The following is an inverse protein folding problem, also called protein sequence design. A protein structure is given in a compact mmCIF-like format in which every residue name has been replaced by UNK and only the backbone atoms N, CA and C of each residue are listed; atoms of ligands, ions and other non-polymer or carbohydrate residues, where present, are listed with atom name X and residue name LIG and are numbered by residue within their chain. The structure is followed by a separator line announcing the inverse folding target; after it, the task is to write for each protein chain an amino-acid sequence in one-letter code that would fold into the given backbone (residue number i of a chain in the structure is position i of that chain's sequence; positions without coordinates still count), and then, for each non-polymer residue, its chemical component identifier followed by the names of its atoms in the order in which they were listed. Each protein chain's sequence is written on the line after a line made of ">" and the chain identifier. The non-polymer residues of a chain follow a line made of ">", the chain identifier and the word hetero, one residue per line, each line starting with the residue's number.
data_IF_147326337085
#
_entry.id   IF_147326337085
#
_cell.length_a   1.000
_cell.length_b   1.000
_cell.length_c   1.000
_cell.angle_alpha   90.00
_cell.angle_beta   90.00
_cell.angle_gamma   90.00
#
_symmetry.space_group_name_H-M   'P 1'
#
loop_
_entity.id
_entity.type
_entity.pdbx_description
1 polymer ?
#
# COMPACT_ATOMS: atom_id res chain seq x y z
N UNK A 1 44.65 30.60 -86.44
CA UNK A 1 44.28 31.14 -85.04
C UNK A 1 42.78 31.30 -84.43
N UNK A 2 41.86 30.43 -84.47
CA UNK A 2 40.53 30.67 -84.07
C UNK A 2 39.83 29.44 -83.42
N UNK A 3 40.41 28.36 -83.13
CA UNK A 3 39.65 27.44 -83.15
C UNK A 3 39.75 26.78 -80.74
N UNK A 4 40.12 27.96 -80.57
CA UNK A 4 40.41 27.72 -79.20
C UNK A 4 38.99 28.54 -77.81
N UNK A 5 38.74 29.68 -78.49
CA UNK A 5 37.47 30.64 -78.27
C UNK A 5 36.38 30.10 -78.55
N UNK A 6 35.77 29.12 -79.21
CA UNK A 6 34.73 28.67 -79.82
C UNK A 6 34.31 27.14 -78.87
N UNK A 7 35.33 26.63 -78.33
CA UNK A 7 35.16 25.66 -77.84
C UNK A 7 35.20 25.64 -75.92
N UNK A 8 35.89 26.69 -75.38
CA UNK A 8 35.77 26.98 -74.13
C UNK A 8 34.42 27.85 -73.97
N UNK A 9 34.08 28.79 -75.24
CA UNK A 9 32.51 29.16 -75.12
C UNK A 9 31.56 28.16 -75.13
N UNK A 10 31.44 27.08 -75.76
CA UNK A 10 30.83 26.33 -75.64
C UNK A 10 30.28 25.53 -74.31
N UNK A 11 31.94 25.32 -73.68
CA UNK A 11 31.97 24.56 -72.20
C UNK A 11 31.00 25.73 -71.39
N UNK A 12 31.33 26.71 -71.31
CA UNK A 12 30.80 27.62 -70.22
C UNK A 12 29.54 28.08 -70.60
N UNK A 13 28.36 27.86 -72.14
CA UNK A 13 27.58 27.77 -72.49
C UNK A 13 26.58 27.00 -71.46
N UNK A 14 27.33 25.31 -71.97
CA UNK A 14 26.47 24.41 -71.08
C UNK A 14 26.78 24.01 -69.76
N UNK A 15 28.03 25.14 -68.87
CA UNK A 15 27.82 25.53 -66.94
C UNK A 15 26.79 26.00 -66.93
N UNK A 16 26.87 27.04 -67.92
CA UNK A 16 25.61 28.15 -67.35
C UNK A 16 24.16 27.45 -67.54
N UNK A 17 23.73 26.62 -68.61
CA UNK A 17 22.81 26.01 -68.93
C UNK A 17 21.97 24.96 -67.65
N UNK A 18 23.15 23.99 -67.44
CA UNK A 18 23.65 23.34 -66.12
C UNK A 18 22.80 24.34 -64.99
N UNK A 19 23.27 25.41 -64.80
CA UNK A 19 23.19 26.48 -63.55
C UNK A 19 22.11 26.68 -63.57
N UNK A 20 20.96 26.98 -64.92
CA UNK A 20 20.21 28.02 -64.55
C UNK A 20 18.91 26.91 -64.59
N UNK A 21 19.07 25.41 -65.14
CA UNK A 21 18.31 24.31 -64.68
C UNK A 21 18.01 24.10 -63.66
N UNK A 22 19.00 24.01 -62.83
CA UNK A 22 19.20 23.82 -61.11
C UNK A 22 18.27 25.17 -60.57
N UNK A 23 18.56 26.03 -60.86
CA UNK A 23 17.78 27.52 -60.41
C UNK A 23 16.04 27.53 -60.64
N UNK A 24 16.16 27.07 -62.27
CA UNK A 24 14.92 27.10 -62.56
C UNK A 24 13.87 25.97 -62.12
N UNK A 25 14.59 24.86 -61.08
CA UNK A 25 13.98 23.44 -60.34
C UNK A 25 13.81 24.36 -58.96
N UNK A 26 14.72 25.18 -58.22
CA UNK A 26 14.24 25.59 -57.30
C UNK A 26 13.79 26.65 -57.29
N UNK A 27 13.52 27.67 -58.02
CA UNK A 27 12.42 28.54 -58.26
C UNK A 27 10.79 28.13 -58.41
N UNK A 28 10.70 26.51 -59.12
CA UNK A 28 9.52 25.80 -59.38
C UNK A 28 9.11 25.56 -57.57
N UNK A 29 10.15 25.26 -56.63
CA UNK A 29 10.16 24.60 -55.62
C UNK A 29 9.40 26.16 -54.63
N UNK A 30 9.91 26.80 -54.65
CA UNK A 30 10.12 27.95 -54.17
C UNK A 30 8.58 28.85 -54.20
N UNK A 31 8.48 28.14 -55.70
CA UNK A 31 6.51 28.83 -56.35
C UNK A 31 5.65 28.09 -55.47
N UNK A 32 5.91 26.80 -54.99
CA UNK A 32 4.80 25.52 -54.94
C UNK A 32 5.09 25.68 -53.28
N UNK A 33 5.91 26.09 -52.24
CA UNK A 33 6.14 26.83 -51.05
C UNK A 33 5.22 28.10 -50.62
N UNK A 34 5.45 29.11 -51.77
CA UNK A 34 4.62 30.01 -51.85
C UNK A 34 3.25 30.18 -52.03
N UNK A 35 2.36 29.37 -52.94
CA UNK A 35 1.33 28.93 -52.71
C UNK A 35 0.28 27.79 -51.80
N UNK A 36 1.53 27.01 -51.33
CA UNK A 36 0.90 26.02 -49.87
C UNK A 36 0.09 27.37 -49.01
N UNK A 37 1.65 28.25 -48.66
CA UNK A 37 1.48 29.30 -47.41
C UNK A 37 0.60 30.41 -47.69
N UNK A 38 0.23 30.63 -49.03
CA UNK A 38 -0.87 31.70 -49.25
C UNK A 38 -2.52 30.55 -49.46
N UNK A 39 -2.61 29.50 -49.25
CA UNK A 39 -3.75 29.00 -49.35
C UNK A 39 -4.18 28.16 -47.63
N UNK A 40 -2.50 28.17 -46.88
CA UNK A 40 -2.61 28.30 -45.19
C UNK A 40 -3.67 29.31 -44.66
N UNK A 41 -2.07 30.24 -45.49
CA UNK A 41 -2.75 31.87 -44.99
C UNK A 41 -4.46 31.64 -45.24
N UNK A 42 -4.96 31.73 -45.92
CA UNK A 42 -6.19 31.70 -46.55
C UNK A 42 -7.09 30.94 -45.85
N UNK A 43 -6.91 29.43 -45.42
CA UNK A 43 -7.55 28.51 -44.88
C UNK A 43 -7.33 29.13 -43.12
N UNK A 44 -6.57 29.60 -42.79
CA UNK A 44 -6.23 30.16 -41.73
C UNK A 44 -7.20 31.67 -41.41
N UNK A 45 -7.27 32.18 -42.27
CA UNK A 45 -8.26 33.46 -42.00
C UNK A 45 -9.64 33.21 -41.82
N UNK A 46 -9.74 32.16 -43.37
CA UNK A 46 -11.19 31.22 -43.42
C UNK A 46 -11.62 30.94 -41.79
N UNK A 47 -10.69 29.94 -41.02
CA UNK A 47 -11.33 29.69 -39.88
C UNK A 47 -10.93 30.15 -38.22
N UNK A 48 -9.74 31.68 -38.83
CA UNK A 48 -9.95 32.23 -37.63
C UNK A 48 -10.99 33.09 -37.72
N UNK A 49 -11.51 33.67 -39.36
CA UNK A 49 -12.92 34.41 -38.92
C UNK A 49 -14.09 33.85 -38.75
N UNK A 50 -14.37 32.06 -38.65
CA UNK A 50 -15.12 31.90 -38.48
C UNK A 50 -15.24 31.07 -36.95
N UNK A 51 -13.94 31.30 -36.20
CA UNK A 51 -14.00 31.00 -34.66
C UNK A 51 -14.36 32.71 -33.89
N UNK A 52 -13.69 33.81 -35.06
CA UNK A 52 -13.98 34.67 -34.28
C UNK A 52 -15.35 34.92 -34.39
N UNK A 53 -15.79 34.89 -35.44
CA UNK A 53 -17.97 35.04 -35.51
C UNK A 53 -18.40 34.19 -34.55
N UNK A 54 -18.37 32.93 -34.42
CA UNK A 54 -18.74 32.15 -33.30
C UNK A 54 -18.82 32.46 -31.61
N UNK A 55 -17.16 32.86 -31.47
CA UNK A 55 -17.24 33.49 -30.55
C UNK A 55 -17.59 34.90 -29.88
N UNK A 56 -17.98 35.85 -31.25
CA UNK A 56 -18.68 36.99 -30.88
C UNK A 56 -19.96 36.65 -30.77
N UNK A 57 -20.68 35.88 -31.41
CA UNK A 57 -21.90 35.37 -31.42
C UNK A 57 -22.29 34.79 -29.92
N UNK A 58 -20.97 34.09 -29.45
CA UNK A 58 -21.75 33.49 -28.06
C UNK A 58 -21.11 35.10 -26.73
N UNK A 59 -20.01 35.64 -27.58
CA UNK A 59 -19.52 36.82 -26.88
C UNK A 59 -21.35 38.20 -26.48
N UNK A 60 -22.18 37.73 -27.26
CA UNK A 60 -22.98 38.79 -27.44
C UNK A 60 -24.26 38.41 -26.26
N UNK A 61 -24.37 36.96 -26.19
CA UNK A 61 -25.15 36.60 -24.57
C UNK A 61 -24.32 36.90 -23.38
N UNK A 62 -22.93 37.20 -23.79
CA UNK A 62 -22.12 38.08 -22.34
C UNK A 62 -21.85 39.55 -22.31
N UNK A 63 -22.43 40.02 -23.58
CA UNK A 63 -22.70 41.37 -23.80
C UNK A 63 -22.93 42.28 -22.62
N UNK A 64 -23.85 42.31 -22.11
CA UNK A 64 -24.34 42.36 -21.40
C UNK A 64 -23.30 42.88 -20.02
N UNK A 65 -22.29 42.61 -19.87
CA UNK A 65 -21.54 42.13 -18.82
C UNK A 65 -19.86 42.56 -18.78
N UNK A 66 -19.82 42.67 -20.75
CA UNK A 66 -18.76 43.41 -20.84
C UNK A 66 -18.72 44.79 -21.91
N UNK A 67 -17.63 45.70 -21.38
CA UNK A 67 -17.97 46.84 -21.96
C UNK A 67 -17.22 46.82 -23.29
N UNK A 68 -17.10 48.09 -24.42
CA UNK A 68 -16.43 47.99 -26.05
C UNK A 68 -15.09 48.15 -25.01
N UNK A 69 -14.45 48.62 -24.23
CA UNK A 69 -13.42 49.13 -23.67
C UNK A 69 -12.12 47.65 -22.96
N UNK A 70 -13.44 46.77 -22.58
CA UNK A 70 -12.67 45.67 -21.47
C UNK A 70 -11.51 44.41 -22.38
N UNK A 71 -12.02 44.61 -23.57
CA UNK A 71 -10.83 43.79 -24.39
C UNK A 71 -9.50 44.20 -24.64
N UNK A 72 -9.87 45.87 -25.22
CA UNK A 72 -8.41 46.47 -25.23
C UNK A 72 -7.80 46.69 -23.84
N UNK A 73 -8.38 45.99 -22.86
CA UNK A 73 -8.09 46.32 -21.38
C UNK A 73 -7.38 45.42 -20.88
N UNK A 74 -7.88 43.93 -21.57
CA UNK A 74 -7.59 42.68 -21.41
C UNK A 74 -6.23 42.90 -22.28
N UNK A 75 -5.95 43.29 -23.52
CA UNK A 75 -4.65 43.25 -24.48
C UNK A 75 -3.89 43.64 -23.86
N UNK A 76 -4.44 45.03 -23.53
CA UNK A 76 -3.05 45.83 -22.67
C UNK A 76 -2.51 45.19 -21.61
N UNK A 77 -3.57 44.37 -20.38
CA UNK A 77 -3.15 44.01 -19.39
C UNK A 77 -1.79 42.70 -19.61
N UNK A 78 -2.22 41.87 -20.62
CA UNK A 78 -2.16 40.93 -21.39
C UNK A 78 -0.37 41.00 -22.07
N UNK A 79 -0.43 42.49 -22.89
CA UNK A 79 1.06 42.96 -22.92
C UNK A 79 1.85 43.29 -22.17
N UNK A 80 1.46 44.23 -21.27
CA UNK A 80 2.10 44.40 -20.11
C UNK A 80 2.60 43.40 -18.66
N UNK A 81 1.97 42.13 -19.05
CA UNK A 81 1.94 41.48 -17.80
C UNK A 81 2.92 40.06 -18.57
N UNK A 82 3.64 40.64 -19.70
CA UNK A 82 4.53 39.60 -20.77
C UNK A 82 5.48 39.16 -20.07
N UNK A 83 6.54 39.78 -18.59
CA UNK A 83 7.05 39.30 -17.94
C UNK A 83 6.55 37.95 -17.08
N UNK A 84 5.26 38.12 -16.59
CA UNK A 84 4.64 37.18 -15.70
C UNK A 84 4.24 35.84 -16.44
N UNK A 85 3.54 36.30 -18.05
CA UNK A 85 3.61 35.18 -18.75
C UNK A 85 4.86 34.08 -19.03
N UNK A 86 6.02 35.21 -18.86
CA UNK A 86 7.46 34.04 -19.55
C UNK A 86 7.63 33.58 -18.43
N UNK A 87 7.77 34.22 -17.13
CA UNK A 87 7.78 33.35 -15.33
C UNK A 87 6.62 32.60 -15.51
N UNK A 88 5.48 32.31 -15.84
CA UNK A 88 4.74 31.04 -15.81
C UNK A 88 5.26 30.09 -17.06
N UNK A 89 5.64 30.74 -18.40
CA UNK A 89 5.90 29.55 -19.09
C UNK A 89 7.40 28.79 -18.42
N UNK A 90 8.19 29.34 -17.79
CA UNK A 90 9.46 28.97 -17.01
C UNK A 90 9.02 27.99 -16.22
N UNK A 91 8.32 28.14 -14.96
CA UNK A 91 7.49 27.47 -14.55
C UNK A 91 6.82 26.31 -15.36
N UNK A 92 6.11 26.15 -15.87
CA UNK A 92 5.30 24.89 -16.96
C UNK A 92 6.48 24.30 -17.49
N UNK A 93 7.35 24.80 -18.01
CA UNK A 93 9.10 24.04 -18.43
C UNK A 93 9.33 23.74 -17.27
N UNK A 94 9.85 24.36 -16.10
CA UNK A 94 10.24 23.05 -15.06
C UNK A 94 9.13 22.43 -14.90
N UNK A 95 7.98 22.69 -14.27
CA UNK A 95 7.12 21.44 -14.00
C UNK A 95 6.99 20.20 -15.08
N UNK A 96 7.52 20.53 -16.43
CA UNK A 96 7.63 19.30 -17.62
C UNK A 96 8.64 18.86 -17.14
N UNK A 97 9.60 19.04 -16.59
CA UNK A 97 10.83 18.61 -16.32
C UNK A 97 10.92 18.01 -15.29
N UNK A 98 10.95 18.33 -14.05
CA UNK A 98 10.19 17.51 -12.94
C UNK A 98 9.72 16.31 -13.14
N UNK A 99 8.34 16.52 -14.32
CA UNK A 99 7.29 15.45 -14.48
C UNK A 99 8.50 14.45 -15.46
N UNK A 100 9.04 14.72 -16.37
CA UNK A 100 10.04 13.78 -17.00
C UNK A 100 10.77 13.06 -16.11
N UNK A 101 11.42 13.92 -15.00
CA UNK A 101 12.55 13.23 -14.43
C UNK A 101 11.92 12.27 -13.09
N UNK A 102 10.41 12.38 -12.63
CA UNK A 102 9.75 11.94 -12.03
C UNK A 102 9.15 10.65 -12.26
N UNK A 103 9.14 10.90 -13.69
CA UNK A 103 8.16 9.46 -14.34
C UNK A 103 9.13 8.04 -14.57
N UNK A 104 10.54 7.85 -14.68
CA UNK A 104 10.97 6.71 -14.23
C UNK A 104 11.37 6.50 -13.54
N UNK A 105 11.39 7.65 -12.39
CA UNK A 105 11.54 6.98 -10.62
C UNK A 105 10.45 6.46 -10.42
N UNK A 106 8.86 7.03 -10.88
CA UNK A 106 7.98 6.88 -10.03
C UNK A 106 7.55 5.04 -10.72
N UNK A 107 7.64 4.79 -12.00
CA UNK A 107 7.43 3.69 -12.51
C UNK A 107 8.39 2.37 -11.88
N UNK A 108 9.60 2.52 -11.65
CA UNK A 108 10.76 1.88 -10.76
C UNK A 108 9.63 1.43 -9.70
N UNK A 109 9.33 2.45 -8.64
CA UNK A 109 8.97 2.47 -7.02
C UNK A 109 7.42 1.98 -7.64
N UNK A 110 6.71 2.16 -8.40
CA UNK A 110 5.22 1.05 -8.58
C UNK A 110 5.62 -0.26 -9.37
N UNK A 111 7.20 -0.27 -9.94
CA UNK A 111 7.07 -1.65 -9.84
C UNK A 111 7.72 -2.86 -9.15
N UNK A 112 8.47 -2.14 -8.15
CA UNK A 112 8.98 -2.69 -6.89
C UNK A 112 7.79 -2.85 -5.98
N UNK A 113 7.06 -1.94 -6.09
CA UNK A 113 5.75 -1.71 -4.91
C UNK A 113 4.90 -2.92 -5.17
N UNK A 114 4.68 -2.85 -6.83
CA UNK A 114 4.08 -4.02 -7.22
C UNK A 114 4.71 -5.66 -7.03
N UNK A 115 6.28 -5.72 -7.21
CA UNK A 115 6.69 -7.07 -7.12
C UNK A 115 6.96 -7.24 -5.49
N UNK A 116 6.78 -6.56 -4.70
CA UNK A 116 6.97 -6.78 -3.00
C UNK A 116 5.42 -7.04 -2.72
N UNK A 117 4.49 -6.60 -3.37
CA UNK A 117 3.18 -7.10 -3.19
C UNK A 117 2.29 -8.05 -3.42
N UNK A 118 3.33 -8.44 -5.00
CA UNK A 118 2.88 -10.00 -5.16
C UNK A 118 3.64 -10.78 -4.17
N UNK A 119 4.60 -10.69 -4.13
CA UNK A 119 5.70 -11.67 -3.73
C UNK A 119 4.65 -12.13 -1.66
N UNK A 120 4.53 -10.93 -1.21
CA UNK A 120 3.37 -11.09 0.05
C UNK A 120 2.06 -12.19 -0.16
N UNK A 121 1.81 -11.45 -1.33
CA UNK A 121 0.26 -12.34 -1.66
C UNK A 121 0.90 -13.89 -2.04
N UNK A 122 1.32 -14.10 -2.49
CA UNK A 122 2.03 -15.54 -3.13
C UNK A 122 2.56 -16.23 -1.59
N UNK A 123 3.10 -15.38 -0.98
CA UNK A 123 3.88 -15.85 0.47
C UNK A 123 2.34 -16.29 1.47
N UNK A 124 1.31 -15.68 0.96
CA UNK A 124 0.15 -15.57 1.87
C UNK A 124 -0.07 -14.56 2.95
N UNK A 125 0.48 -13.68 2.85
CA UNK A 125 0.43 -12.29 3.99
C UNK A 125 -0.96 -11.89 4.30
N UNK A 126 -1.24 -11.68 3.05
CA UNK A 126 -2.72 -11.12 2.68
C UNK A 126 -3.89 -11.84 3.22
N UNK A 127 -4.13 -13.26 3.03
CA UNK A 127 -4.92 -14.63 3.86
C UNK A 127 -4.38 -14.83 5.07
N UNK A 128 -3.63 -14.56 5.11
CA UNK A 128 -3.67 -14.81 7.10
C UNK A 128 -3.91 -13.36 7.42
N UNK A 129 -3.59 -12.25 6.88
CA UNK A 129 -4.18 -10.89 7.03
C UNK A 129 -5.92 -10.81 7.78
N UNK A 130 -5.83 -11.17 6.52
CA UNK A 130 -7.34 -11.14 6.88
C UNK A 130 -8.20 -12.32 8.05
N UNK A 131 -7.55 -13.71 7.72
CA UNK A 131 -8.27 -14.34 8.85
C UNK A 131 -7.99 -13.72 9.86
N UNK A 132 -6.44 -13.23 10.60
CA UNK A 132 -6.49 -12.26 11.46
C UNK A 132 -7.31 -10.98 11.73
N UNK A 133 -7.77 -10.35 11.02
CA UNK A 133 -8.75 -9.46 10.89
C UNK A 133 -10.08 -10.44 11.27
N UNK A 134 -10.95 -11.08 10.87
CA UNK A 134 -11.54 -11.71 10.79
C UNK A 134 -11.83 -12.41 12.65
N UNK A 135 -10.43 -12.91 12.96
CA UNK A 135 -10.40 -13.16 14.48
C UNK A 135 -10.53 -12.22 15.55
N UNK A 136 -10.14 -10.87 14.95
CA UNK A 136 -9.94 -9.77 15.46
C UNK A 136 -11.54 -9.07 15.74
N UNK A 137 -12.37 -9.13 14.51
CA UNK A 137 -13.46 -8.84 14.79
C UNK A 137 -14.32 -9.69 15.57
N UNK A 138 -14.23 -10.86 15.68
CA UNK A 138 -14.68 -11.70 16.44
C UNK A 138 -14.67 -11.39 17.74
N UNK A 139 -13.46 -10.71 18.43
CA UNK A 139 -13.06 -10.69 19.55
C UNK A 139 -13.79 -9.65 19.67
N UNK A 140 -13.34 -8.71 19.10
CA UNK A 140 -13.96 -7.14 19.24
C UNK A 140 -15.76 -7.00 19.33
N UNK A 141 -16.03 -7.82 18.68
CA UNK A 141 -17.77 -8.44 18.85
C UNK A 141 -18.14 -8.71 20.05
N UNK A 142 -17.44 -9.86 20.53
CA UNK A 142 -17.82 -10.49 21.51
C UNK A 142 -17.25 -9.73 22.97
N UNK A 143 -16.33 -9.02 23.02
CA UNK A 143 -15.62 -8.35 24.18
C UNK A 143 -16.06 -6.92 24.28
N UNK A 144 -16.66 -6.39 25.81
CA UNK A 144 -16.81 -4.95 25.95
C UNK A 144 -15.68 -3.86 25.98
N UNK A 145 -16.00 -3.16 25.42
CA UNK A 145 -14.47 -1.91 26.53
C UNK A 145 -14.16 -2.47 27.41
N UNK A 146 -14.84 -2.74 28.61
CA UNK A 146 -14.87 -3.16 29.87
C UNK A 146 -13.62 -4.28 29.88
N UNK A 147 -14.04 -5.38 28.85
CA UNK A 147 -13.36 -6.48 28.91
C UNK A 147 -12.00 -6.14 28.27
N UNK A 148 -11.66 -5.27 27.63
CA UNK A 148 -10.17 -4.75 27.25
C UNK A 148 -9.43 -4.32 28.21
N UNK A 149 -10.26 -3.35 28.72
CA UNK A 149 -9.79 -3.08 30.19
C UNK A 149 -9.39 -3.79 31.08
N UNK A 150 -9.96 -4.17 31.77
CA UNK A 150 -10.09 -5.63 32.24
C UNK A 150 -8.61 -6.49 32.10
N UNK A 151 -8.83 -6.70 30.65
CA UNK A 151 -7.80 -7.70 29.78
C UNK A 151 -6.11 -6.82 29.70
N UNK A 152 -5.78 -5.38 29.56
CA UNK A 152 -4.80 -5.09 29.57
C UNK A 152 -4.26 -4.44 31.20
N UNK A 153 -5.57 -4.54 32.23
CA UNK A 153 -4.98 -4.35 33.34
C UNK A 153 -4.81 -5.66 34.24
N UNK A 154 -4.66 -6.66 33.48
CA UNK A 154 -4.24 -8.40 34.16
C UNK A 154 -3.62 -8.90 33.29
N UNK A 155 -2.97 -8.76 32.14
CA UNK A 155 -1.84 -8.99 30.68
C UNK A 155 -1.00 -9.51 31.27
N UNK A 156 0.11 -8.76 32.00
CA UNK A 156 1.54 -9.44 32.71
C UNK A 156 1.21 -10.10 33.62
N UNK A 157 0.14 -10.38 34.17
CA UNK A 157 0.06 -11.91 35.04
C UNK A 157 -0.30 -13.08 34.62
N UNK A 158 -1.19 -12.78 33.07
CA UNK A 158 -1.70 -13.79 32.05
C UNK A 158 -0.55 -13.84 31.51
N UNK A 159 0.29 -13.19 31.06
CA UNK A 159 1.64 -12.93 30.15
C UNK A 159 2.79 -14.61 30.86
N UNK A 160 2.60 -13.65 32.28
CA UNK A 160 3.32 -14.56 33.41
C UNK A 160 3.53 -15.93 33.84
N UNK A 161 1.63 -16.32 33.88
CA UNK A 161 1.00 -17.31 33.79
C UNK A 161 0.94 -18.56 32.58
N UNK A 162 1.32 -18.21 31.37
CA UNK A 162 1.66 -18.35 30.15
C UNK A 162 2.80 -18.88 30.24
N UNK A 163 3.69 -17.95 30.11
CA UNK A 163 5.54 -18.12 30.34
C UNK A 163 5.13 -19.44 31.30
N UNK A 164 4.57 -19.63 32.59
CA UNK A 164 5.05 -20.06 33.68
C UNK A 164 4.83 -22.16 33.30
N UNK A 165 3.39 -22.18 32.41
CA UNK A 165 2.79 -22.80 31.36
C UNK A 165 3.80 -23.23 30.17
N UNK A 166 4.38 -22.66 29.76
CA UNK A 166 5.65 -23.02 28.61
C UNK A 166 6.88 -23.58 29.26
N UNK A 167 7.22 -23.06 30.58
CA UNK A 167 8.32 -23.95 30.76
C UNK A 167 8.36 -25.69 30.60
N UNK A 168 9.85 -25.72 30.43
CA UNK A 168 10.25 -27.06 29.91
C UNK A 168 9.75 -28.39 30.60
N UNK A 169 9.37 -28.06 32.10
CA UNK A 169 8.71 -29.09 33.35
C UNK A 169 7.40 -29.34 33.02
N UNK A 170 6.52 -28.20 32.76
CA UNK A 170 5.13 -28.32 32.65
C UNK A 170 5.00 -28.67 31.35
N UNK A 171 5.40 -28.30 30.54
CA UNK A 171 5.23 -28.77 28.91
C UNK A 171 5.43 -30.39 29.00
N UNK A 172 6.72 -30.55 29.43
CA UNK A 172 6.78 -32.15 29.31
C UNK A 172 5.72 -33.13 30.27
N UNK A 173 5.64 -32.55 31.52
CA UNK A 173 4.49 -33.08 32.45
C UNK A 173 2.65 -33.69 31.54
N UNK A 174 2.84 -32.27 30.71
CA UNK A 174 1.26 -32.44 29.92
C UNK A 174 1.34 -33.18 28.74
N UNK A 175 2.64 -33.41 28.27
CA UNK A 175 2.71 -34.05 27.11
C UNK A 175 2.74 -35.35 27.65
N UNK A 176 3.13 -35.91 29.09
CA UNK A 176 3.69 -37.11 29.40
C UNK A 176 2.04 -37.42 30.05
N UNK A 177 1.60 -36.83 30.46
CA UNK A 177 -0.47 -36.85 30.99
C UNK A 177 -1.12 -37.24 29.82
N UNK A 178 -0.83 -36.71 28.68
CA UNK A 178 -1.52 -36.51 27.17
C UNK A 178 -1.41 -38.37 26.60
N UNK A 179 0.07 -38.44 26.68
CA UNK A 179 0.21 -39.82 26.45
C UNK A 179 -0.05 -40.86 27.27
N UNK A 180 -0.60 -40.15 28.44
CA UNK A 180 -1.14 -41.72 29.39
C UNK A 180 -1.98 -41.53 28.99
N UNK A 181 -3.17 -40.49 28.91
CA UNK A 181 -4.50 -40.73 28.85
C UNK A 181 -4.54 -41.19 27.37
N UNK A 182 -4.34 -40.99 26.32
CA UNK A 182 -4.02 -42.37 25.06
C UNK A 182 -3.69 -43.45 24.69
N UNK A 183 -2.81 -44.08 26.10
CA UNK A 183 -2.77 -45.42 26.54
C UNK A 183 -3.79 -46.18 27.53
N UNK A 184 -4.62 -45.14 27.88
CA UNK A 184 -5.71 -45.89 28.80
C UNK A 184 -7.09 -45.64 27.79
N UNK A 185 -7.33 -47.24 27.53
CA UNK A 185 -8.42 -47.49 26.99
C UNK A 185 -9.67 -47.64 27.87
N UNK A 186 -10.56 -46.91 28.36
CA UNK A 186 -11.26 -46.81 29.64
C UNK A 186 -12.20 -47.54 28.96
N UNK A 187 -12.55 -47.87 27.85
CA UNK A 187 -13.77 -48.97 27.33
C UNK A 187 -13.37 -50.72 27.80
N UNK A 188 -12.01 -50.43 28.05
CA UNK A 188 -11.66 -51.94 28.00
C UNK A 188 -10.76 -51.97 29.69
N UNK A 189 -11.11 -51.38 30.44
CA UNK A 189 -10.89 -51.44 31.74
C UNK A 189 -12.13 -52.23 32.94
N UNK A 190 -11.08 -53.59 33.22
CA UNK A 190 -11.79 -54.24 33.87
C UNK A 190 -12.52 -53.45 35.41
N UNK A 191 -13.59 -53.93 35.76
CA UNK A 191 -14.69 -53.43 37.05
C UNK A 191 -13.76 -54.00 38.13
N UNK A 192 -12.90 -53.57 39.00
CA UNK A 192 -12.01 -53.67 40.70
C UNK A 192 -12.93 -53.90 41.49
N UNK A 193 -12.98 -55.22 41.91
CA UNK A 193 -13.58 -55.63 43.44
C UNK A 193 -13.19 -55.01 44.03
N UNK A 194 -14.25 -54.11 45.03
CA UNK A 194 -13.43 -53.86 46.42
C UNK A 194 -12.17 -54.29 47.44
N UNK A 195 -12.33 -55.27 47.46
CA UNK A 195 -11.02 -56.28 48.00
C UNK A 195 -9.56 -55.69 47.31
N UNK A 196 -9.85 -56.50 45.84
CA UNK A 196 -8.89 -56.10 45.44
C UNK A 196 -8.57 -54.69 45.20
N UNK A 197 -9.04 -53.65 45.00
CA UNK A 197 -8.65 -52.42 45.04
C UNK A 197 -8.00 -52.16 46.58
N UNK A 198 -8.47 -52.57 47.75
CA UNK A 198 -8.24 -52.01 48.95
C UNK A 198 -6.64 -52.85 48.83
N UNK A 199 -6.51 -53.84 48.23
CA UNK A 199 -4.92 -54.64 48.46
C UNK A 199 -4.17 -53.46 47.93
N UNK A 200 -4.56 -53.33 46.19
CA UNK A 200 -4.14 -52.52 45.44
C UNK A 200 -3.12 -51.05 45.94
N UNK A 201 -4.33 -50.27 46.40
CA UNK A 201 -4.27 -49.32 47.70
C UNK A 201 -2.93 -49.51 48.58
N UNK A 202 -2.82 -50.51 49.15
CA UNK A 202 -1.95 -50.80 50.22
C UNK A 202 -0.19 -50.73 49.56
N UNK A 203 -0.48 -51.33 48.06
CA UNK A 203 0.82 -51.18 47.46
C UNK A 203 2.03 -50.19 47.46
N UNK A 204 3.85 -50.28 47.36
CA UNK A 204 3.90 -49.63 48.14
C UNK A 204 4.04 -48.31 46.90
N UNK A 205 3.78 -48.26 45.67
CA UNK A 205 3.97 -47.37 44.77
C UNK A 205 2.36 -46.02 45.47
N UNK A 206 1.84 -46.86 45.93
CA UNK A 206 0.06 -46.46 45.76
C UNK A 206 0.21 -45.30 47.23
N UNK A 207 0.78 -46.26 48.18
CA UNK A 207 1.01 -45.17 49.05
C UNK A 207 2.29 -44.11 49.35
N UNK A 208 2.92 -44.16 48.19
CA UNK A 208 3.70 -43.16 48.33
C UNK A 208 3.14 -42.19 47.33
N UNK A 209 2.13 -42.54 46.23
CA UNK A 209 1.44 -41.26 45.85
C UNK A 209 0.16 -40.48 46.68
N UNK A 210 -0.19 -41.44 47.40
CA UNK A 210 -1.07 -40.93 48.65
C UNK A 210 -0.33 -39.71 49.40
N UNK A 211 0.94 -40.58 49.70
CA UNK A 211 1.75 -39.53 50.51
C UNK A 211 2.19 -37.73 49.62
N UNK A 212 2.55 -38.54 48.32
CA UNK A 212 2.90 -37.27 47.59
C UNK A 212 1.55 -36.17 47.30
N UNK A 213 0.33 -36.90 47.29
CA UNK A 213 -1.02 -35.91 47.49
C UNK A 213 -1.13 -35.53 48.83
N UNK A 214 -1.19 -36.24 49.88
CA UNK A 214 -0.89 -35.34 51.26
C UNK A 214 -0.58 -33.85 51.18
N UNK A 215 0.90 -34.34 50.71
CA UNK A 215 1.81 -33.60 50.90
C UNK A 215 1.56 -32.58 50.07
N UNK A 216 1.08 -32.48 48.80
CA UNK A 216 0.68 -31.44 48.33
C UNK A 216 -0.65 -31.17 48.43
N UNK A 217 -1.73 -31.21 48.66
CA UNK A 217 -2.54 -30.73 49.21
C UNK A 217 -2.29 -29.96 50.66
N UNK A 218 -1.36 -30.42 51.66
CA UNK A 218 -0.89 -29.77 52.93
C UNK A 218 -0.15 -28.09 52.18
N UNK A 219 0.42 -28.41 51.54
CA UNK A 219 1.05 -27.14 50.47
C UNK A 219 -0.23 -26.44 50.25
N UNK A 220 -0.45 -26.67 49.45
CA UNK A 220 -1.83 -25.75 48.90
C UNK A 220 -2.50 -24.97 49.84
N UNK A 221 -2.95 -25.81 50.87
CA UNK A 221 -3.82 -25.00 52.24
C UNK A 221 -2.94 -24.43 53.42
N UNK A 222 -1.34 -24.29 53.02
CA UNK A 222 -0.37 -23.62 53.82
C UNK A 222 -0.10 -22.27 53.07
N UNK A 223 -0.16 -22.56 51.10
CA UNK A 223 -0.10 -21.32 50.41
C UNK A 223 -1.53 -21.65 49.55
N UNK A 224 -2.52 -20.78 49.82
CA UNK A 224 -3.68 -20.72 49.06
C UNK A 224 -3.59 -19.64 47.88
N UNK A 225 -4.17 -20.38 46.74
CA UNK A 225 -4.21 -19.84 45.41
C UNK A 225 -4.49 -18.44 45.50
N UNK A 226 -3.78 -17.17 44.75
CA UNK A 226 -4.65 -16.01 44.41
C UNK A 226 -6.13 -15.67 44.45
N UNK A 227 -6.73 -15.16 45.43
CA UNK A 227 -8.31 -15.22 45.11
C UNK A 227 -8.69 -16.28 46.44
N UNK A 228 -8.16 -17.51 47.04
CA UNK A 228 -8.68 -17.91 47.85
C UNK A 228 -9.07 -17.69 49.43
N UNK A 229 -10.22 -17.09 49.53
CA UNK A 229 -10.96 -16.53 51.02
C UNK A 229 -10.42 -17.89 51.68
N UNK A 230 -9.66 -17.72 53.02
CA UNK A 230 -9.05 -18.76 54.05
C UNK A 230 -10.95 -18.88 54.74
N UNK A 231 -11.08 -19.88 55.16
CA UNK A 231 -11.92 -20.03 56.18
C UNK A 231 -11.70 -19.95 57.56
N UNK A 232 -12.57 -18.95 57.97
CA UNK A 232 -12.37 -17.97 59.29
C UNK A 232 -11.59 -19.50 60.52
N UNK A 233 -10.64 -19.23 60.99
CA UNK A 233 -10.56 -20.22 62.18
C UNK A 233 -11.62 -20.36 63.17
N UNK A 234 -11.86 -21.11 63.82
CA UNK A 234 -12.24 -21.19 64.99
C UNK A 234 -12.26 -20.60 65.61
N UNK A 235 -12.86 -19.38 66.41
CA UNK A 235 -12.56 -19.24 67.37
C UNK A 235 -12.05 -19.75 68.74
N UNK A 236 -11.42 -20.16 69.15
CA UNK A 236 -10.98 -20.99 70.52
C UNK A 236 -11.91 -19.97 71.62
N UNK A 237 -13.12 -20.42 72.04
CA UNK A 237 -13.59 -19.91 73.36
C UNK A 237 -13.85 -21.28 74.17
N UNK A 238 -12.95 -21.30 74.77
CA UNK A 238 -12.99 -22.23 76.30
C UNK A 238 -12.41 -20.87 77.23
N UNK A 239 -12.89 -20.33 77.60
CA UNK A 239 -12.88 -19.20 78.99
C UNK A 239 -12.92 -20.60 80.11
N UNK A 240 -12.06 -20.40 81.25
CA UNK A 240 -12.30 -20.89 82.71
C UNK A 240 -13.91 -20.22 83.14
#
# INVERSE_FOLDING_TARGET
>A
MNTIDSAALAERLEALDRKLDLVLAEVEEVRRLRREVEELKDDLARVGKDLLRTAVTELDEVAPFVETGDFAALLKRLARNTNNLNELLVQVESARDLLRDATPLARELVSDGVAKLDELDRKGYFAMGRELGRALDNVVTHFTPEDARRLADNVVVMLETFKSLTQPEMLLAVNNAMEIYRKLDFAQMEEVSLWRAFRELNKPEMRRALGFLLSFLRNLAEHPLPGAVRPASPVSSAQP
#
